data_IF_771148176968
#
_entry.id   IF_771148176968
#
_cell.length_a   1.000
_cell.length_b   1.000
_cell.length_c   1.000
_cell.angle_alpha   90.00
_cell.angle_beta   90.00
_cell.angle_gamma   90.00
#
_symmetry.space_group_name_H-M   'P 1'
#
loop_
_entity.id
_entity.type
_entity.pdbx_description
1 polymer ?
#
# COMPACT_ATOMS: atom_id res chain seq x y z
N UNK A 1 7.57 -25.81 1.17
CA UNK A 1 6.56 -24.62 0.75
C UNK A 1 6.94 -23.80 1.44
N UNK A 2 8.17 -23.19 0.79
CA UNK A 2 8.52 -21.78 1.39
C UNK A 2 7.38 -20.45 1.67
N UNK A 3 7.07 -20.22 3.13
CA UNK A 3 5.99 -18.88 2.55
C UNK A 3 7.21 -17.87 2.56
N UNK A 4 7.02 -17.39 1.40
CA UNK A 4 7.65 -16.27 0.49
C UNK A 4 7.25 -15.41 1.81
N UNK A 5 7.57 -15.08 2.85
CA UNK A 5 6.94 -13.68 3.87
C UNK A 5 7.30 -12.87 2.41
N UNK A 6 6.23 -12.31 1.72
CA UNK A 6 6.15 -10.49 1.05
C UNK A 6 6.58 -10.07 1.88
N UNK A 7 8.13 -9.44 1.74
CA UNK A 7 8.87 -9.13 3.17
C UNK A 7 8.13 -7.97 3.20
N UNK A 8 7.77 -7.89 5.01
CA UNK A 8 7.54 -6.75 5.66
C UNK A 8 7.34 -5.49 5.62
N UNK A 9 8.56 -4.93 4.24
CA UNK A 9 8.49 -3.92 3.96
C UNK A 9 7.73 -2.85 2.58
N UNK A 10 6.55 -4.19 1.96
CA UNK A 10 6.25 -3.84 0.99
C UNK A 10 4.80 -3.47 1.23
N UNK A 11 4.11 -3.75 2.27
CA UNK A 11 2.62 -4.16 2.45
C UNK A 11 2.43 -2.28 2.75
N UNK A 12 3.43 -1.72 4.20
CA UNK A 12 2.93 -0.27 4.93
C UNK A 12 3.45 0.51 3.24
N UNK A 13 4.20 0.17 2.34
CA UNK A 13 4.47 1.33 1.55
C UNK A 13 3.74 1.12 0.62
N UNK A 14 2.85 0.23 -0.13
CA UNK A 14 1.95 0.46 -0.67
C UNK A 14 0.71 0.47 -0.35
N UNK A 15 0.75 0.65 1.32
CA UNK A 15 -0.84 1.13 1.80
C UNK A 15 -0.34 3.00 2.10
N UNK A 16 1.31 3.37 2.24
CA UNK A 16 0.98 4.86 2.20
C UNK A 16 0.90 5.18 0.65
N UNK A 17 1.40 5.06 -0.50
CA UNK A 17 0.62 4.95 -1.48
C UNK A 17 -0.65 5.38 -1.46
N UNK A 18 -1.36 4.25 -1.53
CA UNK A 18 -3.08 4.69 -1.12
C UNK A 18 -3.58 5.49 -0.79
N UNK A 19 -3.01 5.77 0.35
CA UNK A 19 -3.72 6.92 1.51
C UNK A 19 -2.64 8.13 1.02
N UNK A 20 -2.02 8.58 0.20
CA UNK A 20 -1.23 9.07 0.12
C UNK A 20 -2.42 9.96 -1.57
N UNK A 21 -2.81 8.52 -2.58
CA UNK A 21 -3.64 9.13 -3.52
C UNK A 21 -5.24 9.35 -3.08
N UNK A 22 -6.02 9.00 -1.94
CA UNK A 22 -6.83 9.18 -1.42
C UNK A 22 -6.79 11.01 -1.20
N UNK A 23 -6.06 11.05 -0.59
CA UNK A 23 -5.57 12.70 -0.10
C UNK A 23 -6.20 13.26 -1.20
N UNK A 24 -6.12 13.11 -2.29
CA UNK A 24 -6.55 13.72 -3.66
C UNK A 24 -7.45 13.33 -4.94
N UNK A 25 -8.45 12.40 -3.92
CA UNK A 25 -9.16 11.75 -4.84
C UNK A 25 -8.94 10.69 -6.19
N UNK A 26 -7.38 10.37 -6.12
CA UNK A 26 -7.35 9.36 -7.07
C UNK A 26 -6.82 8.20 -6.64
N UNK A 27 -6.76 7.22 -7.62
CA UNK A 27 -6.33 5.74 -7.51
C UNK A 27 -5.12 5.24 -8.02
N UNK A 28 -4.78 4.24 -7.89
CA UNK A 28 -3.81 3.52 -8.72
C UNK A 28 -3.48 3.55 -9.74
N UNK A 29 -4.70 3.00 -10.64
CA UNK A 29 -5.07 3.37 -12.05
C UNK A 29 -4.84 4.94 -12.69
N UNK A 30 -5.26 5.62 -12.12
CA UNK A 30 -5.43 7.35 -12.52
C UNK A 30 -3.79 8.36 -12.34
N UNK A 31 -3.08 6.99 -12.04
CA UNK A 31 -1.29 7.74 -11.71
C UNK A 31 -0.43 6.94 -12.25
N UNK A 32 0.44 7.67 -12.88
CA UNK A 32 1.72 7.35 -13.05
C UNK A 32 2.89 7.09 -11.86
N UNK A 33 3.14 6.08 -11.51
CA UNK A 33 4.04 5.26 -10.42
C UNK A 33 5.62 5.38 -10.91
N UNK A 34 6.09 5.37 -10.08
CA UNK A 34 7.67 5.14 -10.58
C UNK A 34 8.43 5.15 -9.17
N UNK A 35 8.93 3.73 -9.23
CA UNK A 35 9.64 2.69 -7.98
C UNK A 35 11.06 3.01 -8.53
N UNK A 36 11.44 3.73 -7.68
CA UNK A 36 13.01 3.98 -7.74
C UNK A 36 13.64 2.70 -6.40
N UNK A 37 14.78 2.06 -7.22
CA UNK A 37 15.28 1.37 -6.51
C UNK A 37 14.38 -0.29 -6.41
N UNK A 38 13.43 -0.42 -7.91
CA UNK A 38 12.81 -1.60 -7.70
C UNK A 38 13.01 -3.06 -7.51
N UNK A 39 14.58 -3.33 -7.84
CA UNK A 39 15.12 -4.53 -7.61
C UNK A 39 15.72 -5.13 -5.85
N UNK A 40 15.60 -3.96 -5.00
CA UNK A 40 15.69 -4.31 -3.32
C UNK A 40 14.13 -4.45 -2.87
N UNK A 41 12.88 -4.42 -3.81
CA UNK A 41 11.95 -4.89 -2.79
C UNK A 41 11.19 -5.22 -4.30
N UNK A 42 11.25 -6.61 -4.59
CA UNK A 42 10.36 -7.13 -5.72
C UNK A 42 8.91 -7.71 -5.44
N UNK A 43 8.79 -8.12 -4.40
CA UNK A 43 7.19 -8.22 -3.92
C UNK A 43 6.22 -6.71 -3.70
N UNK A 44 6.98 -5.60 -3.75
CA UNK A 44 6.36 -4.58 -3.85
C UNK A 44 5.25 -4.07 -5.58
N UNK A 45 6.16 -4.80 -6.27
CA UNK A 45 6.02 -4.61 -7.77
C UNK A 45 4.88 -5.24 -7.88
N UNK A 46 4.73 -6.74 -7.45
CA UNK A 46 3.74 -7.72 -7.96
C UNK A 46 2.26 -7.13 -6.78
N UNK A 47 3.09 -6.39 -5.60
CA UNK A 47 1.37 -6.01 -5.38
C UNK A 47 0.88 -4.72 -5.77
N UNK A 48 1.51 -3.31 -6.70
CA UNK A 48 1.52 -2.83 -7.56
C UNK A 48 0.53 -3.24 -8.73
N UNK A 49 1.32 -4.10 -8.97
CA UNK A 49 0.48 -4.89 -10.59
C UNK A 49 -0.64 -5.46 -10.32
N UNK A 50 -1.13 -6.23 -8.96
CA UNK A 50 -2.11 -6.84 -8.36
C UNK A 50 -3.13 -6.01 -8.18
N UNK A 51 -2.96 -4.94 -7.76
CA UNK A 51 -3.72 -3.54 -7.13
C UNK A 51 -4.21 -2.80 -8.51
N UNK A 52 -3.89 -3.32 -9.64
CA UNK A 52 -4.13 -2.30 -11.09
C UNK A 52 -3.60 -1.02 -11.46
N UNK A 53 -2.49 -0.75 -10.66
CA UNK A 53 -1.42 0.20 -11.08
C UNK A 53 -1.00 0.37 -13.15
N UNK A 54 -1.98 0.90 -13.43
CA UNK A 54 -1.90 0.70 -15.06
C UNK A 54 -0.33 1.40 -15.41
N UNK A 55 -0.08 2.53 -14.96
CA UNK A 55 0.98 2.70 -15.32
C UNK A 55 2.58 3.22 -14.66
N UNK A 56 2.88 1.95 -14.58
CA UNK A 56 4.10 1.45 -13.24
C UNK A 56 5.56 1.10 -14.14
N UNK A 57 6.46 2.63 -13.81
CA UNK A 57 8.07 2.82 -14.54
C UNK A 57 8.82 1.83 -13.10
N UNK A 58 10.04 1.19 -13.67
CA UNK A 58 11.21 0.65 -12.60
C UNK A 58 11.95 1.48 -12.81
N UNK A 59 12.87 2.12 -11.97
CA UNK A 59 14.34 2.48 -11.97
C UNK A 59 15.34 2.14 -11.05
N UNK A 60 16.06 1.79 -11.27
CA UNK A 60 17.38 1.12 -10.30
C UNK A 60 18.15 2.28 -11.04
N UNK A 61 19.85 1.88 -9.87
CA UNK A 61 20.98 2.62 -9.99
C UNK A 61 21.89 2.23 -10.73
N UNK A 62 22.33 1.15 -11.51
CA UNK A 62 22.55 0.72 -12.88
C UNK A 62 21.85 1.74 -14.66
N UNK A 63 20.48 1.82 -14.20
CA UNK A 63 19.62 2.50 -15.42
C UNK A 63 20.28 3.79 -15.66
N UNK A 64 21.03 4.36 -14.35
CA UNK A 64 21.27 5.85 -14.20
C UNK A 64 22.38 6.73 -15.40
N UNK A 65 23.10 5.44 -16.21
CA UNK A 65 23.95 5.51 -17.24
C UNK A 65 23.44 5.97 -18.60
N UNK A 66 22.05 5.22 -18.54
CA UNK A 66 21.21 5.21 -19.39
C UNK A 66 20.39 6.40 -20.13
N UNK A 67 19.59 6.58 -18.46
CA UNK A 67 18.80 7.21 -18.14
C UNK A 67 18.85 7.92 -16.87
N UNK A 68 19.00 9.10 -16.82
CA UNK A 68 19.15 9.92 -15.39
C UNK A 68 17.85 9.76 -14.53
N UNK A 69 17.91 9.82 -13.06
CA UNK A 69 16.46 9.78 -12.57
C UNK A 69 16.01 10.93 -12.35
N UNK A 70 16.32 12.51 -12.59
CA UNK A 70 15.67 13.58 -12.68
C UNK A 70 14.90 13.13 -14.23
N UNK A 71 15.24 12.80 -15.27
CA UNK A 71 14.83 12.49 -16.47
C UNK A 71 13.33 11.34 -15.93
N UNK A 72 13.52 10.19 -15.14
CA UNK A 72 13.01 9.27 -14.95
C UNK A 72 11.46 9.71 -13.95
N UNK A 73 11.74 10.74 -13.37
CA UNK A 73 10.76 11.26 -12.43
C UNK A 73 9.70 12.14 -13.64
N UNK A 74 10.16 12.72 -14.76
CA UNK A 74 8.98 13.88 -15.52
C UNK A 74 8.60 12.62 -15.62
N UNK A 75 6.71 13.71 -15.28
CA UNK A 75 5.73 12.96 -15.28
C UNK A 75 5.08 11.56 -14.35
N UNK A 76 6.20 11.81 -13.11
CA UNK A 76 5.29 10.30 -12.69
C UNK A 76 4.73 11.80 -11.74
N UNK A 77 3.20 11.07 -10.67
CA UNK A 77 2.62 11.13 -10.19
C UNK A 77 2.89 10.62 -8.76
N UNK A 78 3.56 9.59 -8.70
CA UNK A 78 3.65 9.17 -7.47
C UNK A 78 5.42 8.16 -7.73
N UNK A 79 6.23 8.55 -6.59
CA UNK A 79 7.27 8.16 -6.60
C UNK A 79 7.48 7.14 -5.30
N UNK A 80 7.74 5.67 -5.40
CA UNK A 80 8.03 5.22 -3.94
C UNK A 80 9.80 4.99 -4.33
N UNK A 81 10.22 5.86 -3.42
CA UNK A 81 11.92 5.68 -3.26
C UNK A 81 12.71 4.89 -2.08
N UNK A 82 12.86 3.36 -2.69
CA UNK A 82 13.49 2.73 -2.20
C UNK A 82 15.28 2.58 -1.43
N UNK A 83 15.40 4.22 -2.40
CA UNK A 83 16.72 3.91 -1.84
C UNK A 83 16.91 5.17 -1.75
N UNK A 84 16.30 6.40 -1.16
CA UNK A 84 16.30 7.26 0.00
C UNK A 84 17.12 8.31 -1.11
N UNK A 85 17.00 8.15 -2.61
CA UNK A 85 17.49 9.39 -3.87
C UNK A 85 17.17 10.39 -3.50
N UNK A 86 16.36 11.06 -2.41
CA UNK A 86 15.61 12.65 -2.82
C UNK A 86 15.40 12.51 -1.15
N UNK A 87 16.42 14.12 -1.57
CA UNK A 87 16.65 14.98 -0.01
C UNK A 87 15.02 14.84 0.31
N UNK A 88 14.68 15.40 2.00
CA UNK A 88 13.55 16.00 2.83
C UNK A 88 13.62 17.67 2.09
N UNK A 89 14.46 18.30 1.72
CA UNK A 89 13.78 19.63 0.74
C UNK A 89 13.24 19.80 -0.06
N UNK A 90 13.63 18.53 -1.32
CA UNK A 90 13.19 18.05 -2.16
C UNK A 90 11.56 17.36 -1.92
N UNK A 91 11.26 17.06 -1.23
CA UNK A 91 10.23 16.04 -1.12
C UNK A 91 8.88 17.13 -0.33
N UNK A 92 9.30 18.16 0.50
CA UNK A 92 8.46 19.25 0.71
C UNK A 92 8.58 19.89 -0.48
N UNK A 93 8.86 20.75 -1.55
CA UNK A 93 8.66 21.61 -1.95
C UNK A 93 8.68 21.00 -3.33
N UNK A 94 8.33 19.45 -3.38
CA UNK A 94 8.08 19.05 -5.10
C UNK A 94 6.04 18.98 -5.11
N UNK A 95 5.85 18.87 -5.86
CA UNK A 95 4.54 18.18 -6.42
C UNK A 95 4.54 16.96 -6.26
N UNK A 96 4.93 16.71 -6.35
CA UNK A 96 5.48 15.03 -6.39
C UNK A 96 4.72 14.23 -4.79
N UNK A 97 3.68 13.16 -4.79
CA UNK A 97 4.25 12.11 -4.05
C UNK A 97 4.66 11.14 -3.74
N UNK A 98 5.36 11.55 -3.17
CA UNK A 98 6.96 10.73 -2.35
C UNK A 98 7.18 9.76 -1.60
N UNK A 99 6.73 8.22 -1.07
CA UNK A 99 6.98 7.46 -0.70
C UNK A 99 8.43 6.77 -0.16
N UNK A 100 8.67 7.37 1.46
CA UNK A 100 10.19 6.79 1.69
C UNK A 100 10.08 6.09 2.56
N UNK A 101 11.22 4.87 3.10
CA UNK A 101 11.45 3.82 4.08
C UNK A 101 10.61 4.39 4.97
N UNK A 102 10.73 5.81 5.99
CA UNK A 102 10.24 6.59 7.28
C UNK A 102 8.59 6.53 7.05
N UNK A 103 7.86 5.66 5.91
CA UNK A 103 6.62 6.02 5.46
C UNK A 103 5.71 4.43 5.96
N UNK A 104 7.06 3.57 6.00
CA UNK A 104 6.61 2.25 7.00
C UNK A 104 6.23 1.68 8.54
N UNK A 105 5.99 2.81 9.38
CA UNK A 105 6.37 2.80 10.56
C UNK A 105 4.84 2.14 10.80
N UNK A 106 3.97 1.53 9.77
CA UNK A 106 3.15 0.77 10.29
C UNK A 106 2.96 -0.18 10.23
N UNK A 107 4.10 -0.75 9.62
CA UNK A 107 4.39 -2.49 8.98
C UNK A 107 4.47 -3.69 10.33
N UNK A 108 4.65 -3.31 11.39
CA UNK A 108 4.88 -4.15 12.71
C UNK A 108 3.10 -4.34 13.13
N UNK A 109 2.07 -3.21 13.01
CA UNK A 109 0.73 -3.19 13.02
C UNK A 109 -0.13 -3.87 12.07
N UNK A 110 0.25 -3.86 10.70
CA UNK A 110 -0.63 -4.70 9.86
C UNK A 110 0.15 -6.58 9.86
N UNK A 111 1.25 -6.85 10.33
CA UNK A 111 1.72 -7.67 10.56
C UNK A 111 0.63 -8.31 11.38
N UNK A 112 0.56 -7.77 12.88
CA UNK A 112 -0.32 -7.93 13.75
C UNK A 112 -1.42 -8.68 14.06
N UNK A 113 -2.21 -7.73 12.95
CA UNK A 113 -3.69 -7.97 12.00
C UNK A 113 -3.48 -8.88 11.34
N UNK A 114 -2.58 -9.22 10.05
CA UNK A 114 -2.58 -10.81 9.55
C UNK A 114 -2.83 -11.71 10.15
N UNK A 115 -1.46 -11.36 10.86
CA UNK A 115 -1.08 -12.93 11.89
C UNK A 115 -2.57 -13.14 13.09
N UNK A 116 -2.98 -12.12 13.27
CA UNK A 116 -3.90 -12.25 14.30
C UNK A 116 -5.78 -12.58 13.92
N UNK A 117 -5.56 -12.63 12.28
CA UNK A 117 -6.58 -13.24 11.29
C UNK A 117 -6.04 -14.68 11.53
N UNK A 118 -5.30 -14.76 10.69
CA UNK A 118 -4.73 -15.92 10.33
C UNK A 118 -4.77 -16.76 11.76
N UNK A 119 -4.58 -16.65 12.79
CA UNK A 119 -4.81 -17.47 14.30
C UNK A 119 -6.27 -17.74 14.51
N UNK A 120 -7.35 -17.10 14.12
CA UNK A 120 -8.48 -16.98 14.12
C UNK A 120 -8.88 -17.86 13.36
N UNK A 121 -9.30 -17.79 11.57
CA UNK A 121 -9.04 -18.66 10.88
C UNK A 121 -8.19 -19.65 9.98
N UNK A 122 -8.79 -20.69 9.53
CA UNK A 122 -7.30 -21.04 8.92
C UNK A 122 -7.53 -21.48 7.59
N UNK A 123 -8.20 -20.70 7.00
CA UNK A 123 -8.67 -20.47 5.86
C UNK A 123 -7.71 -19.25 4.92
N UNK A 124 -7.85 -17.67 5.93
CA UNK A 124 -6.49 -17.16 6.03
C UNK A 124 -5.34 -17.34 5.28
N UNK A 125 -4.90 -17.35 3.70
CA UNK A 125 -3.45 -17.61 2.94
C UNK A 125 -2.87 -16.33 3.11
N UNK A 126 -1.32 -15.73 2.99
CA UNK A 126 -0.64 -15.18 3.04
C UNK A 126 -0.07 -14.95 1.50
N UNK A 127 -0.96 -14.54 0.63
CA UNK A 127 -1.50 -14.28 -0.64
C UNK A 127 -1.01 -12.71 -0.83
N UNK A 128 -1.62 -12.62 -2.15
CA UNK A 128 -1.83 -11.02 -2.11
C UNK A 128 -2.98 -10.59 -2.23
N UNK A 129 -4.00 -11.43 -1.97
CA UNK A 129 -5.35 -10.50 -2.20
C UNK A 129 -5.18 -10.32 -0.19
N UNK A 130 -4.86 -11.15 0.16
CA UNK A 130 -5.00 -10.63 1.74
C UNK A 130 -4.22 -9.60 2.11
N UNK A 131 -2.58 -9.42 1.36
CA UNK A 131 -1.66 -7.98 1.59
C UNK A 131 -2.33 -6.99 0.72
N UNK A 132 -3.17 -7.41 -0.26
CA UNK A 132 -3.83 -6.03 -0.70
C UNK A 132 -5.08 -5.48 -0.01
N UNK A 133 -6.05 -6.26 0.77
CA UNK A 133 -6.61 -5.98 1.69
C UNK A 133 -6.32 -5.61 2.74
N UNK A 134 -5.00 -5.92 3.43
CA UNK A 134 -4.57 -5.45 4.40
C UNK A 134 -3.53 -3.96 4.57
N UNK A 135 -3.49 -4.11 2.87
CA UNK A 135 -2.92 -2.43 2.07
C UNK A 135 -4.15 -1.36 2.54
N UNK A 136 -5.30 -1.90 2.22
CA UNK A 136 -6.61 -0.72 2.17
C UNK A 136 -6.88 -0.63 3.02
N UNK A 137 -6.96 -1.15 4.39
CA UNK A 137 -7.54 -1.47 5.55
C UNK A 137 -6.29 -0.51 6.32
N UNK A 138 -4.55 -0.70 5.99
CA UNK A 138 -3.92 0.21 6.60
C UNK A 138 -3.86 1.53 6.20
N UNK A 139 -4.18 1.65 4.69
CA UNK A 139 -4.46 3.17 3.88
C UNK A 139 -5.05 3.79 4.36
N UNK A 140 -6.65 3.29 5.12
CA UNK A 140 -7.64 3.92 5.46
C UNK A 140 -7.34 4.42 7.29
N UNK A 141 -6.52 3.46 7.78
CA UNK A 141 -6.46 3.83 9.21
C UNK A 141 -4.80 4.45 9.07
N UNK A 142 -4.42 4.72 8.55
CA UNK A 142 -3.09 5.50 8.48
C UNK A 142 -3.71 7.46 8.28
N UNK A 143 -2.46 7.68 9.45
CA UNK A 143 -3.14 9.21 9.48
C UNK A 143 -1.95 10.72 9.84
N UNK A 144 -1.01 9.88 9.11
CA UNK A 144 0.53 10.12 8.94
C UNK A 144 1.24 10.25 10.65
N UNK A 145 2.57 10.34 10.95
CA UNK A 145 3.38 10.51 12.05
C UNK A 145 3.62 9.82 13.24
N UNK A 146 3.48 9.60 14.09
CA UNK A 146 3.79 8.41 15.13
C UNK A 146 2.93 7.65 15.77
N UNK A 147 3.15 6.20 15.45
CA UNK A 147 1.88 5.56 16.12
C UNK A 147 1.92 5.62 17.60
N UNK A 148 0.89 5.62 18.39
CA UNK A 148 1.05 5.26 20.08
C UNK A 148 0.41 4.30 19.63
N UNK A 149 1.09 3.47 21.30
CA UNK A 149 0.92 2.21 21.26
C UNK A 149 -0.84 1.43 21.22
N UNK A 150 -1.77 2.61 21.28
CA UNK A 150 -2.82 2.56 21.69
C UNK A 150 -3.67 2.34 19.96
N UNK A 151 -3.14 3.49 18.75
CA UNK A 151 -3.24 3.68 17.61
C UNK A 151 -2.69 2.76 17.04
N UNK A 152 -1.40 1.52 17.17
CA UNK A 152 -1.17 0.43 16.69
C UNK A 152 -1.75 -0.73 16.63
N UNK A 153 -2.48 -0.71 17.84
CA UNK A 153 -3.39 -1.60 18.46
C UNK A 153 -4.48 -1.72 17.24
N UNK A 154 -5.22 -0.48 17.49
CA UNK A 154 -6.23 0.01 16.95
C UNK A 154 -5.89 -0.63 15.03
N UNK A 155 -4.75 -0.06 14.96
CA UNK A 155 -4.56 -0.34 13.34
C UNK A 155 -4.69 -1.97 13.33
N UNK A 156 -3.74 -2.81 13.96
CA UNK A 156 -4.02 -4.25 13.96
C UNK A 156 -5.38 -5.03 13.73
N UNK A 157 -6.09 -4.61 14.55
CA UNK A 157 -7.57 -4.85 14.71
C UNK A 157 -7.86 -4.26 13.42
N UNK A 158 -8.25 -3.11 12.68
CA UNK A 158 -8.77 -2.93 11.74
C UNK A 158 -7.91 -3.51 10.34
N UNK A 159 -6.89 -4.01 10.54
CA UNK A 159 -6.46 -4.76 9.35
C UNK A 159 -6.99 -6.36 9.32
N UNK A 160 -6.97 -7.05 10.71
CA UNK A 160 -7.11 -8.14 11.31
C UNK A 160 -8.30 -8.33 11.16
N UNK A 161 -9.81 -6.94 11.06
CA UNK A 161 -11.14 -7.65 10.71
C UNK A 161 -11.67 -7.82 9.38
N UNK A 162 -10.44 -6.61 8.51
CA UNK A 162 -10.76 -6.54 6.99
C UNK A 162 -10.36 -7.90 6.48
N UNK A 163 -9.28 -8.31 6.87
CA UNK A 163 -9.14 -9.90 6.30
C UNK A 163 -9.70 -10.73 6.60
N UNK A 164 -10.00 -10.69 7.56
CA UNK A 164 -11.41 -12.03 8.10
C UNK A 164 -12.44 -12.03 7.07
N UNK A 165 -12.86 -10.23 6.83
CA UNK A 165 -14.05 -9.92 6.39
C UNK A 165 -14.08 -10.30 4.72
N UNK A 166 -12.81 -10.68 4.07
CA UNK A 166 -12.78 -10.94 2.98
C UNK A 166 -12.80 -12.88 2.48
N UNK A 167 -13.36 -13.21 3.69
CA UNK A 167 -13.63 -14.78 3.60
C UNK A 167 -15.06 -14.97 3.73
N UNK A 168 -15.59 -13.75 4.06
CA UNK A 168 -17.31 -13.99 4.11
C UNK A 168 -17.87 -13.65 2.49
N UNK A 169 -18.95 -14.75 2.12
CA UNK A 169 -18.90 -14.80 0.56
C UNK A 169 -20.36 -13.62 0.49
N UNK A 170 -20.89 -13.16 1.88
CA UNK A 170 -22.15 -12.31 1.47
C UNK A 170 -21.69 -10.69 0.64
N UNK A 171 -22.22 -10.63 -0.38
CA UNK A 171 -22.53 -9.55 -1.23
C UNK A 171 -23.39 -8.98 0.24
N UNK A 172 -23.03 -7.49 0.56
CA UNK A 172 -24.70 -6.64 0.70
C UNK A 172 -25.01 -6.23 -0.40
N UNK A 173 -26.24 -6.92 -0.32
CA UNK A 173 -27.75 -6.40 -1.68
C UNK A 173 -27.66 -4.60 -1.09
N UNK A 174 -27.74 -3.69 -1.68
CA UNK A 174 -28.47 -2.85 -1.51
C UNK A 174 -29.95 -3.17 -1.45
N UNK A 175 -30.59 -2.35 -0.22
CA UNK A 175 -31.69 -2.64 0.28
C UNK A 175 -32.43 -1.48 -0.56
N UNK A 176 -33.06 -2.74 -1.40
CA UNK A 176 -34.44 -1.56 -2.48
C UNK A 176 -35.21 -1.38 -1.37
N UNK A 177 -35.54 -0.86 -0.54
CA UNK A 177 -36.65 0.18 0.16
C UNK A 177 -37.45 0.22 -1.18
N UNK A 178 -38.12 -0.59 -1.09
CA UNK A 178 -39.63 -0.40 -1.90
C UNK A 178 -40.24 0.68 -1.22
N UNK A 179 -40.45 2.13 -1.72
CA UNK A 179 -41.31 2.60 -1.27
C UNK A 179 -43.00 2.18 -1.88
N UNK A 180 -43.38 1.66 -0.83
CA UNK A 180 -44.95 1.67 -1.01
C UNK A 180 -45.33 3.07 -0.41
N UNK A 181 -46.64 3.43 -0.95
CA UNK A 181 -47.09 4.72 -0.88
C UNK A 181 -47.08 5.87 -1.73
N UNK A 182 -47.78 5.77 -2.27
CA UNK A 182 -48.50 7.10 -3.27
C UNK A 182 -49.36 6.57 -4.59
#
# INVERSE_FOLDING_TARGET
MTIAVVSEPALPRYAALLAALARHDRTPRDVRVLVVGARTLPPLISLLIAADTRDLALWNLPDAAAFPLHQAIFGADAVIDLLGAFSAEFRETSPLTIITPDDAGTAPSAIAGILGAAARNPLVTCDIDVYRTAAVALAAAHRGGPLSPHRARAVATAVGDAVLAMLDPTPRPPGIQRAADA
#
